data_IF_634601230036
#
_entry.id   IF_634601230036
#
_cell.length_a   1.000
_cell.length_b   1.000
_cell.length_c   1.000
_cell.angle_alpha   90.00
_cell.angle_beta   90.00
_cell.angle_gamma   90.00
#
_symmetry.space_group_name_H-M   'P 1'
#
loop_
_entity.id
_entity.type
_entity.pdbx_description
1 polymer ?
#
# COMPACT_ATOMS: atom_id res chain seq x y z
N UNK A 1 -3.93 28.77 -6.77
CA UNK A 1 -4.39 28.97 -5.27
C UNK A 1 -5.32 27.81 -5.33
N UNK A 2 -5.50 26.63 -4.41
CA UNK A 2 -6.56 25.85 -4.80
C UNK A 2 -7.56 26.72 -3.90
N UNK A 3 -8.70 26.45 -3.80
CA UNK A 3 -9.53 26.71 -2.57
C UNK A 3 -9.78 25.90 -1.90
N UNK A 4 -9.49 26.35 -0.88
CA UNK A 4 -9.60 26.06 0.98
C UNK A 4 -11.49 24.64 1.00
N UNK A 5 -11.26 23.80 0.27
CA UNK A 5 -12.15 23.06 0.69
C UNK A 5 -12.82 22.89 1.87
N UNK A 6 -14.00 23.63 1.87
CA UNK A 6 -15.06 23.79 3.70
C UNK A 6 -15.96 23.09 3.29
N UNK A 7 -15.85 21.39 3.41
CA UNK A 7 -16.58 20.91 3.82
C UNK A 7 -16.11 20.29 5.23
N UNK A 8 -17.28 20.10 6.08
CA UNK A 8 -17.52 19.16 7.20
C UNK A 8 -17.63 17.91 6.62
N UNK A 9 -16.95 16.93 6.97
CA UNK A 9 -16.85 15.73 6.39
C UNK A 9 -17.92 14.62 7.21
N UNK A 10 -19.26 15.25 6.69
CA UNK A 10 -20.65 15.09 6.99
C UNK A 10 -20.44 12.92 6.50
N UNK A 11 -20.54 12.10 7.27
CA UNK A 11 -20.92 10.71 6.99
C UNK A 11 -22.09 10.81 6.25
N UNK A 12 -21.61 10.97 5.19
CA UNK A 12 -23.02 9.99 3.96
C UNK A 12 -23.71 9.42 4.22
N UNK A 13 -24.86 9.41 5.18
CA UNK A 13 -25.66 8.52 5.83
C UNK A 13 -26.24 7.18 4.20
N UNK A 14 -25.71 7.34 3.50
CA UNK A 14 -25.54 6.40 2.21
C UNK A 14 -24.48 5.48 2.53
N UNK A 15 -23.61 5.55 2.63
CA UNK A 15 -22.45 4.90 3.01
C UNK A 15 -22.93 3.70 3.97
N UNK A 16 -23.23 2.70 3.32
CA UNK A 16 -23.23 0.96 3.73
C UNK A 16 -21.94 0.81 4.24
N UNK A 17 -21.58 -0.26 5.50
CA UNK A 17 -20.26 -0.18 6.42
C UNK A 17 -19.25 -1.45 5.21
N UNK A 18 -18.35 -0.44 5.35
CA UNK A 18 -16.94 -1.36 4.21
C UNK A 18 -16.74 -2.36 5.04
N UNK A 19 -17.13 -3.21 4.43
CA UNK A 19 -16.31 -4.92 4.99
C UNK A 19 -15.30 -5.35 5.09
N UNK A 20 -14.95 -5.74 6.56
CA UNK A 20 -13.86 -5.99 7.16
C UNK A 20 -12.48 -6.30 5.93
N UNK A 21 -12.59 -6.80 4.77
CA UNK A 21 -11.88 -7.92 4.06
C UNK A 21 -11.39 -7.12 2.96
N UNK A 22 -12.10 -5.44 2.70
CA UNK A 22 -12.03 -4.29 2.09
C UNK A 22 -11.26 -3.31 3.08
N UNK A 23 -11.42 -3.05 4.19
CA UNK A 23 -10.46 -3.07 4.88
C UNK A 23 -9.38 -3.18 5.49
N UNK A 24 -9.17 -4.27 5.44
CA UNK A 24 -7.73 -4.90 5.42
C UNK A 24 -7.20 -4.98 3.97
N UNK A 25 -7.66 -5.25 3.38
CA UNK A 25 -7.06 -4.64 1.47
C UNK A 25 -6.38 -3.18 1.87
N UNK A 26 -7.50 -2.24 1.95
CA UNK A 26 -6.87 -0.93 1.97
C UNK A 26 -5.91 -0.57 3.29
N UNK A 27 -5.70 -1.54 4.36
CA UNK A 27 -4.72 -1.16 5.24
C UNK A 27 -3.22 -2.04 4.84
N UNK A 28 -3.66 -2.70 4.07
CA UNK A 28 -2.32 -3.89 3.39
C UNK A 28 -1.23 -2.82 2.50
N UNK A 29 -2.42 -2.42 1.51
CA UNK A 29 -2.01 -1.06 0.21
C UNK A 29 -1.48 0.03 1.19
N UNK A 30 -1.77 0.81 2.31
CA UNK A 30 -1.23 1.79 3.12
C UNK A 30 0.71 1.19 3.45
N UNK A 31 0.42 0.34 3.77
CA UNK A 31 1.27 -0.21 4.65
C UNK A 31 3.17 -0.54 3.67
N UNK A 32 2.28 -0.96 2.08
CA UNK A 32 2.89 -1.01 0.68
C UNK A 32 3.50 0.08 0.73
N UNK A 33 2.91 1.35 0.56
CA UNK A 33 3.36 2.72 0.00
C UNK A 33 4.46 3.36 1.12
N UNK A 34 3.83 2.81 2.29
CA UNK A 34 4.51 3.02 4.13
C UNK A 34 6.56 2.57 3.41
N UNK A 35 6.47 1.31 3.17
CA UNK A 35 7.59 0.61 2.49
C UNK A 35 8.29 0.82 1.85
N UNK A 36 7.59 1.24 0.67
CA UNK A 36 8.35 1.80 -1.11
C UNK A 36 8.82 3.18 -0.26
N UNK A 37 8.16 4.15 0.15
CA UNK A 37 8.48 5.21 0.52
C UNK A 37 9.92 5.32 1.70
N UNK A 38 9.89 4.50 2.71
CA UNK A 38 10.68 4.27 3.74
C UNK A 38 12.37 3.80 2.79
N UNK A 39 11.98 2.98 1.68
CA UNK A 39 13.18 2.83 1.17
C UNK A 39 14.16 3.85 -0.21
N UNK A 40 12.69 4.71 -0.15
CA UNK A 40 12.90 6.02 -0.91
C UNK A 40 12.87 5.35 -2.41
N UNK A 41 11.92 3.81 -3.26
CA UNK A 41 11.55 3.69 -4.36
C UNK A 41 10.39 4.74 -4.77
N UNK A 42 10.71 4.53 -6.29
CA UNK A 42 9.86 5.71 -6.67
C UNK A 42 8.44 4.86 -6.62
N UNK A 43 7.25 5.76 -6.61
CA UNK A 43 5.76 4.99 -6.69
C UNK A 43 5.67 5.15 -7.54
N UNK A 44 5.27 3.80 -8.21
CA UNK A 44 4.38 3.70 -9.63
C UNK A 44 3.48 2.53 -9.44
N UNK A 45 2.13 2.47 -10.27
CA UNK A 45 1.68 1.74 -9.88
C UNK A 45 1.61 0.36 -9.66
N UNK A 46 2.57 0.67 -10.92
CA UNK A 46 3.26 -1.67 -10.88
C UNK A 46 4.34 -1.69 -9.48
N UNK A 47 4.98 -1.42 -8.97
CA UNK A 47 5.65 -1.12 -8.29
C UNK A 47 4.57 -0.90 -6.61
N UNK A 48 3.64 -0.48 -6.44
CA UNK A 48 2.65 -1.14 -5.52
C UNK A 48 2.16 -2.40 -5.68
N UNK A 49 1.77 -3.08 -6.90
CA UNK A 49 0.82 -4.10 -7.25
C UNK A 49 1.99 -4.96 -6.92
N UNK A 50 2.77 -5.20 -7.30
CA UNK A 50 4.47 -6.06 -6.88
C UNK A 50 5.00 -6.13 -5.50
N UNK A 51 4.55 -4.82 -4.62
CA UNK A 51 4.87 -4.89 -3.66
C UNK A 51 3.35 -5.47 -2.66
N UNK A 52 2.65 -5.69 -3.29
CA UNK A 52 1.35 -6.03 -2.56
C UNK A 52 1.28 -7.54 -2.88
N UNK A 53 1.36 -7.64 -4.21
CA UNK A 53 1.61 -9.16 -4.59
C UNK A 53 2.49 -10.02 -3.32
N UNK A 54 3.47 -9.49 -3.44
CA UNK A 54 5.00 -10.05 -2.37
C UNK A 54 4.24 -10.19 -1.02
N UNK A 55 3.32 -8.92 -0.73
CA UNK A 55 3.16 -9.06 0.55
C UNK A 55 1.70 -10.21 0.90
N UNK A 56 1.38 -10.30 0.27
CA UNK A 56 0.36 -11.48 0.49
C UNK A 56 1.05 -12.75 1.07
N UNK A 57 2.03 -13.12 1.11
CA UNK A 57 2.89 -13.90 1.75
C UNK A 57 2.72 -14.12 3.40
N UNK A 58 2.24 -12.95 3.77
CA UNK A 58 2.49 -12.34 5.45
C UNK A 58 1.40 -11.45 5.67
N UNK A 59 1.42 -11.93 6.81
CA UNK A 59 -0.02 -11.14 7.74
C UNK A 59 0.32 -9.31 7.55
N UNK A 60 -0.89 -9.25 7.30
CA UNK A 60 -0.83 -7.22 7.53
C UNK A 60 0.15 -6.69 8.58
N UNK A 61 -0.43 -7.38 9.81
CA UNK A 61 -0.01 -7.11 11.32
C UNK A 61 1.98 -6.61 11.32
N UNK A 62 2.41 -8.21 10.24
CA UNK A 62 3.71 -7.80 10.14
C UNK A 62 4.60 -7.67 8.78
N UNK A 63 3.79 -6.74 8.19
CA UNK A 63 4.72 -5.84 6.91
C UNK A 63 5.10 -4.82 7.53
N UNK A 64 4.98 -4.51 8.32
CA UNK A 64 6.00 -3.65 8.79
C UNK A 64 6.28 -3.50 9.79
N UNK A 65 7.05 -4.66 10.23
CA UNK A 65 8.11 -5.62 10.68
C UNK A 65 9.81 -4.80 10.00
N UNK A 66 10.51 -4.69 10.16
CA UNK A 66 11.83 -4.43 9.48
C UNK A 66 12.62 -5.63 8.21
N UNK A 67 12.56 -6.83 8.85
CA UNK A 67 12.84 -7.77 8.42
C UNK A 67 11.78 -8.32 7.29
N UNK A 68 10.72 -8.30 7.42
CA UNK A 68 9.72 -8.92 6.51
C UNK A 68 9.40 -7.53 5.21
N UNK A 69 9.88 -6.28 6.17
CA UNK A 69 9.39 -4.79 4.69
C UNK A 69 10.43 -5.35 4.23
N UNK A 70 12.06 -5.60 4.44
CA UNK A 70 13.08 -5.56 3.64
C UNK A 70 12.38 -6.93 2.79
N UNK A 71 12.51 -7.92 3.03
CA UNK A 71 12.13 -9.30 2.54
C UNK A 71 11.00 -8.78 1.01
N UNK A 72 10.20 -8.17 1.50
CA UNK A 72 8.86 -7.88 0.43
C UNK A 72 9.47 -7.20 -0.59
N UNK A 73 10.53 -5.47 0.32
CA UNK A 73 10.81 -4.47 -1.08
C UNK A 73 12.26 -5.99 -1.92
N UNK A 74 12.83 -6.45 -0.92
CA UNK A 74 14.19 -7.08 -2.21
C UNK A 74 13.45 -8.05 -3.41
N UNK A 75 12.27 -8.48 -3.03
CA UNK A 75 10.95 -9.30 -4.04
C UNK A 75 10.61 -8.20 -5.14
N UNK A 76 10.17 -7.29 -4.32
CA UNK A 76 9.49 -6.01 -5.51
C UNK A 76 10.71 -5.54 -6.50
N UNK A 77 11.85 -5.85 -5.48
CA UNK A 77 12.57 -4.70 -6.70
C UNK A 77 13.65 -5.62 -8.37
N UNK A 78 13.73 -6.54 -7.39
CA UNK A 78 13.68 -7.82 -8.39
C UNK A 78 13.24 -8.04 -9.36
N UNK A 79 12.00 -8.18 -8.94
CA UNK A 79 10.71 -8.41 -10.33
C UNK A 79 10.42 -6.95 -11.24
N UNK A 80 11.09 -5.47 -10.77
CA UNK A 80 10.75 -4.58 -11.43
C UNK A 80 12.44 -4.42 -13.05
N UNK A 81 13.14 -4.68 -12.01
CA UNK A 81 14.54 -5.06 -12.73
C UNK A 81 14.32 -5.96 -13.61
N UNK A 82 13.49 -7.55 -13.66
CA UNK A 82 13.58 -7.84 -14.66
C UNK A 82 12.55 -7.74 -15.84
N UNK A 83 11.28 -6.94 -15.35
CA UNK A 83 10.67 -6.26 -16.54
C UNK A 83 11.21 -5.28 -17.08
N UNK A 84 12.14 -4.69 -16.71
CA UNK A 84 12.80 -3.27 -17.32
C UNK A 84 13.94 -3.49 -18.37
N UNK A 85 14.09 -4.72 -18.61
CA UNK A 85 15.01 -5.63 -19.41
C UNK A 85 14.58 -6.05 -20.92
#
# INVERSE_FOLDING_TARGET
MWPCWPYPRARDPESEPVQRSDREVVARLRHCVQLLAAQKMQLYDTSVLYTYEASLNFKIKDILKPEIGLEILEQTQHRLEIEGT
#
